data_IF_628346949729
#
_entry.id   IF_628346949729
#
_cell.length_a   1.000
_cell.length_b   1.000
_cell.length_c   1.000
_cell.angle_alpha   90.00
_cell.angle_beta   90.00
_cell.angle_gamma   90.00
#
_symmetry.space_group_name_H-M   'P 1'
#
loop_
_entity.id
_entity.type
_entity.pdbx_description
1 polymer ?
#
# COMPACT_ATOMS: atom_id res chain seq x y z
N UNK A 1 -18.44 7.36 2.65
CA UNK A 1 -17.32 6.66 3.96
C UNK A 1 -17.51 5.44 3.53
N UNK A 2 -16.36 4.39 3.84
CA UNK A 2 -16.52 3.31 3.39
C UNK A 2 -16.56 2.37 4.44
N UNK A 3 -17.92 1.36 4.60
CA UNK A 3 -18.70 0.76 6.13
C UNK A 3 -17.76 -0.29 6.13
N UNK A 4 -17.01 -0.36 7.41
CA UNK A 4 -16.16 -1.34 8.15
C UNK A 4 -17.26 -2.18 9.02
N UNK A 5 -16.57 -3.31 8.93
CA UNK A 5 -17.36 -4.44 10.12
C UNK A 5 -16.69 -4.21 11.87
N UNK A 6 -15.50 -3.54 11.62
CA UNK A 6 -14.88 -3.51 13.19
C UNK A 6 -13.40 -2.68 12.66
N UNK A 7 -12.74 -1.90 13.58
CA UNK A 7 -11.88 -0.75 14.18
C UNK A 7 -10.55 -1.66 13.85
N UNK A 8 -10.50 -2.42 13.31
CA UNK A 8 -9.33 -3.43 13.11
C UNK A 8 -9.21 -3.93 11.54
N UNK A 9 -10.09 -3.26 10.96
CA UNK A 9 -10.22 -3.02 9.24
C UNK A 9 -9.21 -1.82 8.99
N UNK A 10 -8.23 -2.22 8.58
CA UNK A 10 -7.21 -1.13 7.95
C UNK A 10 -7.34 -0.99 6.63
N UNK A 11 -7.74 0.42 5.73
CA UNK A 11 -7.57 0.44 4.66
C UNK A 11 -6.46 1.83 3.80
N UNK A 12 -5.63 1.90 5.26
CA UNK A 12 -5.08 3.07 5.10
C UNK A 12 -3.48 2.37 3.98
N UNK A 13 -3.28 1.50 4.09
CA UNK A 13 -1.71 0.99 2.66
C UNK A 13 -3.07 0.56 1.66
N UNK A 14 -4.33 0.65 1.67
CA UNK A 14 -5.19 0.51 -0.04
C UNK A 14 -4.43 1.46 -0.75
N UNK A 15 -3.98 1.20 -2.05
CA UNK A 15 -3.56 1.64 -3.63
C UNK A 15 -5.36 2.80 -3.81
N UNK A 16 -4.33 4.12 -3.93
CA UNK A 16 -5.77 5.41 -3.94
C UNK A 16 -6.48 4.67 -4.45
N UNK A 17 -6.05 4.86 -5.58
CA UNK A 17 -7.27 4.21 -6.99
C UNK A 17 -8.08 3.32 -6.82
N UNK A 18 -7.93 2.41 -6.02
CA UNK A 18 -8.32 1.14 -5.51
C UNK A 18 -9.19 1.82 -4.03
N UNK A 19 -8.80 2.75 -3.49
CA UNK A 19 -9.71 2.96 -2.38
C UNK A 19 -10.73 4.05 -3.23
N UNK A 20 -10.22 5.18 -3.86
CA UNK A 20 -11.33 5.54 -4.65
C UNK A 20 -12.67 4.98 -5.44
N UNK A 21 -12.29 3.81 -6.21
CA UNK A 21 -13.41 2.62 -6.83
C UNK A 21 -13.91 2.13 -5.46
N UNK A 22 -13.14 1.71 -4.48
CA UNK A 22 -14.21 1.12 -3.33
C UNK A 22 -15.30 2.61 -2.50
N UNK A 23 -15.15 4.02 -3.02
CA UNK A 23 -15.26 4.69 -2.58
C UNK A 23 -16.70 4.96 -3.14
N UNK A 24 -16.42 4.82 -4.47
CA UNK A 24 -17.57 5.10 -5.98
C UNK A 24 -18.48 3.94 -5.43
N UNK A 25 -17.86 2.73 -5.07
CA UNK A 25 -18.67 1.19 -4.99
C UNK A 25 -19.90 1.43 -3.66
N UNK A 26 -19.25 1.81 -2.67
CA UNK A 26 -20.60 1.95 -1.30
C UNK A 26 -21.11 2.98 -1.45
N UNK A 27 -21.00 4.30 -2.52
CA UNK A 27 -21.95 5.05 -3.12
C UNK A 27 -23.50 4.41 -4.16
N UNK A 28 -23.07 3.68 -4.57
CA UNK A 28 -23.90 3.05 -5.50
C UNK A 28 -25.20 2.62 -5.00
N UNK A 29 -26.15 3.02 -4.95
CA UNK A 29 -27.38 2.49 -4.50
C UNK A 29 -27.55 1.15 -3.99
N UNK A 30 -27.27 0.03 -4.74
CA UNK A 30 -27.70 -1.18 -5.08
C UNK A 30 -27.08 -2.21 -3.77
N UNK A 31 -25.64 -1.66 -3.26
CA UNK A 31 -25.10 -2.31 -2.18
C UNK A 31 -24.88 -1.39 -1.28
N UNK A 32 -25.20 0.19 -1.28
CA UNK A 32 -25.00 1.07 -0.12
C UNK A 32 -26.00 0.68 1.03
N UNK A 33 -25.62 0.58 2.06
CA UNK A 33 -25.66 -0.14 3.53
C UNK A 33 -26.10 -2.07 3.51
N UNK A 34 -25.48 -2.26 2.38
CA UNK A 34 -25.58 -3.70 2.34
C UNK A 34 -24.71 -4.73 2.75
N UNK A 35 -23.71 -3.85 1.93
CA UNK A 35 -22.19 -4.71 2.48
C UNK A 35 -21.23 -3.80 3.08
N UNK A 36 -20.46 -4.36 3.46
CA UNK A 36 -18.98 -3.59 4.59
C UNK A 36 -17.73 -4.57 4.30
N UNK A 37 -16.73 -3.82 4.28
CA UNK A 37 -15.35 -4.12 4.61
C UNK A 37 -14.99 -5.01 5.72
N UNK A 38 -14.25 -6.55 5.54
CA UNK A 38 -14.21 -7.25 7.05
C UNK A 38 -12.76 -7.35 7.22
N UNK A 39 -11.89 -7.40 6.14
CA UNK A 39 -10.25 -7.55 6.00
C UNK A 39 -9.91 -6.61 4.80
N UNK A 40 -8.44 -5.65 5.31
CA UNK A 40 -8.23 -4.86 4.29
C UNK A 40 -6.51 -4.83 4.34
N UNK A 41 -5.70 -4.03 4.62
CA UNK A 41 -4.59 -4.02 4.72
C UNK A 41 -3.64 -4.39 5.45
N UNK A 42 -2.82 -5.19 5.80
CA UNK A 42 -1.82 -6.06 6.69
C UNK A 42 -0.47 -5.30 6.22
N UNK A 43 -0.02 -4.96 7.30
CA UNK A 43 1.60 -4.75 7.52
C UNK A 43 2.16 -6.69 7.06
N UNK A 44 3.42 -6.28 6.62
CA UNK A 44 4.54 -7.43 6.20
C UNK A 44 4.71 -8.53 7.47
N UNK A 45 4.43 -7.69 8.87
CA UNK A 45 4.64 -8.58 10.37
C UNK A 45 3.51 -9.09 10.43
N UNK A 46 2.19 -8.50 10.39
CA UNK A 46 1.14 -9.20 10.54
C UNK A 46 0.56 -10.40 9.65
N UNK A 47 1.36 -10.13 8.63
CA UNK A 47 1.15 -11.68 7.31
C UNK A 47 2.06 -12.58 7.19
N UNK A 48 3.32 -12.35 8.07
CA UNK A 48 4.36 -13.61 8.69
C UNK A 48 3.63 -14.17 9.76
N UNK A 49 3.02 -13.05 10.86
CA UNK A 49 2.54 -13.68 11.70
C UNK A 49 1.35 -15.07 11.97
N UNK A 50 0.26 -14.20 10.70
CA UNK A 50 -0.39 -15.60 10.08
C UNK A 50 -0.07 -16.55 9.49
N UNK A 51 1.13 -16.41 8.72
CA UNK A 51 2.07 -17.90 7.87
C UNK A 51 2.76 -18.80 8.98
N UNK A 52 2.99 -18.03 10.08
CA UNK A 52 3.92 -18.98 11.10
C UNK A 52 2.91 -19.49 11.65
N UNK A 53 1.48 -18.98 12.25
CA UNK A 53 0.55 -19.87 12.84
C UNK A 53 0.42 -20.73 11.95
N UNK A 54 0.05 -20.61 10.66
CA UNK A 54 -0.79 -21.41 9.74
C UNK A 54 0.39 -22.59 9.41
N UNK A 55 1.99 -22.52 9.37
CA UNK A 55 2.62 -23.23 9.44
C UNK A 55 2.79 -24.28 10.48
N UNK A 56 2.67 -23.28 12.23
CA UNK A 56 2.13 -24.37 13.48
C UNK A 56 1.10 -25.01 13.26
N UNK A 57 0.16 -25.44 12.21
CA UNK A 57 -0.97 -26.00 12.85
C UNK A 57 -2.36 -25.44 13.73
N UNK A 58 -1.88 -23.77 13.71
CA UNK A 58 -2.42 -22.97 14.81
C UNK A 58 -3.32 -21.75 13.92
N UNK A 59 -3.60 -21.93 12.98
CA UNK A 59 -4.31 -21.12 11.87
C UNK A 59 -4.70 -21.66 10.86
N UNK A 60 -5.57 -20.25 10.49
CA UNK A 60 -6.39 -20.50 9.05
C UNK A 60 -4.48 -20.47 7.95
N UNK A 61 -5.37 -20.79 6.39
CA UNK A 61 -4.30 -20.87 5.77
C UNK A 61 -4.05 -19.51 5.22
N UNK A 62 -2.59 -19.06 5.37
CA UNK A 62 -2.02 -17.70 5.29
C UNK A 62 -1.32 -18.36 4.21
N UNK A 63 -0.81 -16.86 3.12
CA UNK A 63 0.20 -17.36 2.33
C UNK A 63 1.80 -16.95 2.92
N UNK A 64 2.42 -17.61 1.99
CA UNK A 64 3.74 -17.17 2.69
C UNK A 64 3.70 -15.58 2.08
N UNK A 65 4.62 -14.57 3.53
CA UNK A 65 4.94 -13.18 2.56
C UNK A 65 5.97 -12.99 2.19
N UNK A 66 6.96 -14.01 1.99
CA UNK A 66 8.18 -14.11 1.62
C UNK A 66 8.13 -14.52 0.06
N UNK A 67 6.98 -15.33 -0.49
CA UNK A 67 6.56 -15.49 -1.86
C UNK A 67 6.63 -15.00 -2.89
N UNK A 68 7.51 -14.88 -3.70
CA UNK A 68 7.40 -13.83 -4.78
C UNK A 68 5.71 -14.81 -6.09
N UNK A 69 5.63 -13.68 -6.26
CA UNK A 69 4.31 -14.18 -7.10
C UNK A 69 4.95 -13.94 -8.66
N UNK A 70 4.21 -15.22 -9.51
CA UNK A 70 4.66 -14.58 -11.41
C UNK A 70 4.38 -13.69 -11.30
N UNK A 71 4.95 -13.04 -12.29
CA UNK A 71 5.10 -11.61 -12.51
C UNK A 71 6.08 -10.59 -11.70
N UNK A 72 6.69 -11.23 -10.37
CA UNK A 72 7.93 -10.46 -10.06
C UNK A 72 7.27 -9.62 -9.15
N UNK A 73 6.47 -8.67 -9.21
CA UNK A 73 5.98 -7.30 -8.72
C UNK A 73 5.52 -8.17 -7.69
N UNK A 74 4.45 -8.78 -7.26
CA UNK A 74 3.93 -8.82 -5.72
C UNK A 74 4.56 -10.13 -5.17
N UNK A 75 3.99 -9.68 -3.36
CA UNK A 75 4.83 -10.89 -2.60
C UNK A 75 3.49 -11.44 -2.01
N UNK A 76 3.31 -12.76 -1.38
CA UNK A 76 2.10 -13.50 -0.33
C UNK A 76 1.05 -13.35 -0.37
N UNK A 77 0.30 -11.77 0.30
CA UNK A 77 -1.39 -12.08 0.18
C UNK A 77 -1.45 -10.59 -0.92
N UNK A 78 -2.01 -10.16 -1.69
CA UNK A 78 -2.69 -9.20 -1.76
C UNK A 78 -2.92 -8.09 -0.94
N UNK A 79 -3.72 -8.64 0.20
CA UNK A 79 -3.84 -7.78 1.68
C UNK A 79 -2.72 -7.28 2.33
N UNK A 80 -1.42 -7.89 1.96
CA UNK A 80 0.14 -7.72 2.75
C UNK A 80 0.79 -6.08 1.85
N UNK A 81 1.38 -5.30 2.42
CA UNK A 81 1.90 -4.05 1.64
C UNK A 81 2.96 -5.05 0.83
N UNK A 82 3.03 -4.25 -0.24
CA UNK A 82 3.24 -4.62 -1.39
C UNK A 82 4.63 -3.60 -1.60
N UNK A 83 5.87 -4.06 -2.66
CA UNK A 83 7.23 -3.24 -2.74
C UNK A 83 7.00 -1.64 -2.78
N UNK A 84 5.63 -1.59 -3.43
CA UNK A 84 5.14 -0.26 -4.12
C UNK A 84 4.37 1.20 -2.51
N UNK A 85 4.58 -0.09 -1.60
CA UNK A 85 4.09 0.64 0.25
C UNK A 85 2.46 -0.18 -0.16
N UNK A 86 1.91 -0.63 -1.23
CA UNK A 86 0.29 -0.67 -1.13
C UNK A 86 -0.20 -1.89 -1.05
N UNK A 87 -1.60 -1.94 -0.66
CA UNK A 87 -2.24 -3.34 -0.72
C UNK A 87 -2.87 -2.99 -1.90
N UNK A 88 -4.07 -4.18 -1.69
CA UNK A 88 -4.58 -4.52 -3.38
C UNK A 88 -5.56 -5.51 -3.35
N UNK A 89 -6.01 -5.92 -2.32
CA UNK A 89 -7.38 -6.54 -1.74
C UNK A 89 -8.38 -6.32 -0.68
N UNK A 90 -9.26 -5.98 -0.10
CA UNK A 90 -10.30 -6.49 0.87
C UNK A 90 -11.25 -7.75 0.68
N UNK A 91 -11.67 -8.25 1.71
CA UNK A 91 -12.47 -8.93 1.81
C UNK A 91 -13.94 -7.96 2.47
N UNK A 92 -14.73 -8.35 1.41
CA UNK A 92 -16.71 -7.89 1.91
C UNK A 92 -16.86 -8.87 2.39
N UNK A 93 -17.77 -8.44 3.07
CA UNK A 93 -18.91 -9.21 3.68
C UNK A 93 -20.65 -8.48 3.14
N UNK A 94 -21.47 -9.40 3.37
CA UNK A 94 -22.81 -9.20 3.10
C UNK A 94 -23.25 -8.95 4.12
N UNK A 95 -24.07 -7.26 4.36
CA UNK A 95 -24.63 -7.08 5.94
C UNK A 95 -26.22 -6.67 5.37
N UNK A 96 -26.98 -7.01 4.49
CA UNK A 96 -28.30 -6.60 3.98
C UNK A 96 -28.63 -7.35 3.08
N UNK A 97 -29.55 -7.13 2.33
CA UNK A 97 -30.35 -7.78 1.84
C UNK A 97 -30.30 -7.46 -0.02
N UNK A 98 -29.15 -8.47 -0.23
CA UNK A 98 -28.42 -8.32 -1.51
C UNK A 98 -27.91 -9.86 -1.83
N UNK A 99 -27.70 -9.98 -3.14
CA UNK A 99 -27.05 -11.59 -3.55
C UNK A 99 -25.25 -11.45 -3.86
N UNK A 100 -24.48 -12.07 -3.93
CA UNK A 100 -22.97 -12.36 -4.23
C UNK A 100 -23.17 -11.91 -5.80
N UNK A 101 -23.94 -13.03 -6.27
CA UNK A 101 -23.77 -11.67 -8.16
C UNK A 101 -23.88 -10.60 -8.34
N UNK A 102 -24.96 -9.82 -7.43
CA UNK A 102 -25.24 -8.60 -7.82
C UNK A 102 -24.05 -7.99 -7.24
N UNK A 103 -22.80 -7.95 -6.21
CA UNK A 103 -22.20 -7.47 -5.03
C UNK A 103 -20.93 -7.58 -6.37
N UNK A 104 -20.80 -8.71 -7.04
CA UNK A 104 -19.68 -9.00 -7.90
C UNK A 104 -19.79 -8.46 -8.92
N UNK A 105 -21.40 -7.67 -9.47
CA UNK A 105 -21.42 -7.21 -11.11
C UNK A 105 -21.60 -5.89 -10.55
N UNK A 106 -21.85 -5.33 -9.09
CA UNK A 106 -21.57 -3.82 -8.64
C UNK A 106 -19.97 -3.97 -9.16
N UNK A 107 -19.37 -4.58 -8.36
CA UNK A 107 -17.95 -4.04 -7.94
C UNK A 107 -16.77 -4.44 -9.50
N UNK A 108 -17.59 -5.07 -10.46
CA UNK A 108 -16.83 -5.52 -11.90
C UNK A 108 -17.14 -3.61 -12.38
N UNK A 109 -18.20 -3.05 -12.04
CA UNK A 109 -18.28 -2.09 -13.04
C UNK A 109 -18.00 -0.90 -12.18
N UNK A 110 -16.91 -0.83 -11.27
CA UNK A 110 -15.72 -0.33 -10.37
C UNK A 110 -14.41 -0.49 -10.37
N UNK A 111 -14.54 -1.33 -11.73
CA UNK A 111 -13.06 -1.93 -12.01
C UNK A 111 -12.90 -3.08 -10.99
N UNK A 112 -12.87 -3.86 -10.10
CA UNK A 112 -12.35 -4.45 -9.11
C UNK A 112 -13.51 -6.21 -9.17
N UNK A 113 -12.79 -6.90 -8.69
CA UNK A 113 -13.90 -8.53 -8.99
C UNK A 113 -13.19 -9.45 -7.84
N UNK A 114 -14.05 -10.43 -7.70
CA UNK A 114 -13.23 -11.59 -6.82
C UNK A 114 -12.42 -12.71 -7.69
N UNK A 115 -11.19 -12.59 -7.26
CA UNK A 115 -9.80 -13.81 -8.38
C UNK A 115 -9.30 -14.83 -7.67
N UNK A 116 -9.87 -15.05 -6.78
CA UNK A 116 -9.11 -16.67 -5.92
C UNK A 116 -10.29 -17.41 -6.67
N UNK A 117 -9.50 -18.20 -7.54
CA UNK A 117 -10.49 -19.28 -8.31
C UNK A 117 -9.98 -20.60 -7.59
N UNK A 118 -11.08 -21.58 -7.96
CA UNK A 118 -10.85 -23.09 -8.42
C UNK A 118 -9.95 -23.24 -9.19
N UNK A 119 -9.56 -24.44 -9.15
CA UNK A 119 -8.71 -25.55 -10.37
C UNK A 119 -9.82 -25.52 -11.69
N UNK A 120 -10.95 -25.42 -11.31
CA UNK A 120 -12.02 -25.13 -12.50
C UNK A 120 -12.56 -23.99 -13.04
N UNK A 121 -11.81 -22.93 -12.68
CA UNK A 121 -12.33 -21.53 -12.87
C UNK A 121 -13.30 -21.32 -12.59
N UNK A 122 -14.16 -21.67 -11.09
CA UNK A 122 -14.99 -20.77 -10.64
C UNK A 122 -14.28 -20.33 -9.40
N UNK A 123 -15.08 -19.45 -8.93
CA UNK A 123 -14.63 -18.14 -7.59
C UNK A 123 -14.67 -19.40 -6.55
N UNK A 124 -13.82 -19.38 -5.78
CA UNK A 124 -13.39 -20.42 -4.74
C UNK A 124 -13.86 -19.16 -3.45
N UNK A 125 -13.07 -17.88 -3.41
CA UNK A 125 -13.37 -16.87 -2.51
C UNK A 125 -14.15 -15.73 -3.25
N UNK A 126 -15.38 -15.76 -2.76
CA UNK A 126 -16.65 -14.89 -3.49
C UNK A 126 -15.80 -13.28 -2.71
N UNK A 127 -15.78 -13.19 -1.38
CA UNK A 127 -15.38 -11.86 -0.55
C UNK A 127 -14.39 -11.42 -0.69
N UNK A 128 -13.36 -12.07 -1.60
CA UNK A 128 -11.84 -11.71 -1.55
C UNK A 128 -11.59 -10.78 -3.11
N UNK A 129 -11.45 -9.30 -2.83
CA UNK A 129 -11.85 -8.29 -4.14
C UNK A 129 -10.36 -7.54 -4.21
N UNK A 130 -10.36 -7.69 -5.51
CA UNK A 130 -8.81 -6.82 -6.29
C UNK A 130 -9.15 -6.27 -7.29
N UNK A 131 -8.57 -4.86 -8.08
CA UNK A 131 -8.57 -4.79 -9.16
C UNK A 131 -8.52 -5.05 -10.41
N UNK A 132 -8.87 -4.78 -11.10
CA UNK A 132 -8.42 -5.44 -12.56
C UNK A 132 -7.42 -5.13 -13.04
N UNK A 133 -6.45 -6.14 -14.32
CA UNK A 133 -5.41 -5.64 -14.83
C UNK A 133 -5.53 -4.76 -15.56
N UNK A 134 -6.85 -4.70 -16.39
CA UNK A 134 -6.97 -3.48 -17.61
C UNK A 134 -6.93 -2.20 -17.54
N UNK A 135 -6.26 -1.23 -16.18
CA UNK A 135 -6.43 -0.26 -15.95
C UNK A 135 -5.21 0.46 -15.76
N UNK A 136 -3.72 -0.63 -16.37
CA UNK A 136 -2.72 0.04 -16.26
C UNK A 136 -2.25 0.74 -15.19
N UNK A 137 -2.58 0.79 -14.06
CA UNK A 137 -2.14 1.35 -12.51
C UNK A 137 -2.15 0.04 -11.66
N UNK A 138 -2.59 -0.95 -11.94
CA UNK A 138 -2.44 -2.29 -10.93
C UNK A 138 -1.75 -2.49 -11.87
N UNK A 139 -0.15 -3.27 -11.37
CA UNK A 139 1.06 -3.74 -12.13
C UNK A 139 0.32 -5.08 -12.25
N UNK A 140 1.22 -5.13 -13.75
CA UNK A 140 0.71 -6.76 -14.34
C UNK A 140 1.21 -7.75 -13.95
N UNK A 141 0.57 -8.48 -13.80
CA UNK A 141 1.25 -10.26 -13.39
C UNK A 141 1.73 -10.80 -14.10
N UNK A 142 2.03 -10.46 -15.29
CA UNK A 142 2.52 -10.92 -16.82
C UNK A 142 3.72 -10.51 -16.46
N UNK A 143 5.24 -11.16 -16.83
CA UNK A 143 6.39 -11.29 -16.97
C UNK A 143 6.43 -10.53 -17.86
N UNK A 144 7.50 -9.33 -17.63
CA UNK A 144 8.07 -8.47 -18.73
C UNK A 144 9.02 -9.57 -19.22
N UNK A 145 9.39 -9.80 -20.42
CA UNK A 145 9.97 -10.84 -21.08
C UNK A 145 10.84 -9.94 -20.88
N UNK A 146 12.46 -10.60 -20.45
CA UNK A 146 13.64 -10.37 -19.67
C UNK A 146 14.43 -9.69 -20.39
N UNK A 147 14.35 -9.49 -21.99
CA UNK A 147 14.42 -8.79 -23.16
C UNK A 147 13.64 -7.82 -24.21
N UNK A 148 12.72 -8.08 -22.93
CA UNK A 148 10.98 -6.53 -23.36
C UNK A 148 12.69 -4.98 -22.96
N UNK A 149 12.25 -4.15 -24.10
CA UNK A 149 13.20 -2.89 -23.86
C UNK A 149 12.62 -2.19 -22.19
N UNK A 150 13.81 -2.12 -21.57
CA UNK A 150 13.27 -1.16 -20.34
C UNK A 150 12.31 0.36 -20.96
N UNK A 151 11.31 -0.04 -20.49
CA UNK A 151 10.79 2.08 -20.73
C UNK A 151 11.13 2.46 -19.74
N UNK A 152 11.46 3.48 -20.76
CA UNK A 152 12.38 4.62 -19.51
C UNK A 152 11.49 5.55 -18.77
N UNK A 153 11.88 5.14 -17.36
CA UNK A 153 11.55 5.37 -16.27
C UNK A 153 10.71 6.63 -16.51
N UNK A 154 9.27 7.03 -16.67
CA UNK A 154 8.07 8.29 -17.03
C UNK A 154 9.25 9.37 -15.46
N UNK A 155 10.60 9.27 -15.98
CA UNK A 155 11.52 10.70 -14.89
C UNK A 155 10.63 12.21 -14.80
N UNK A 156 9.50 12.23 -15.72
CA UNK A 156 8.63 13.21 -15.56
C UNK A 156 7.53 13.47 -14.62
N UNK A 157 7.32 12.28 -14.65
CA UNK A 157 5.81 11.86 -13.51
C UNK A 157 6.47 11.70 -12.34
N UNK A 158 7.50 11.17 -11.87
CA UNK A 158 8.51 10.59 -10.57
C UNK A 158 8.78 12.08 -10.33
N UNK A 159 9.34 12.97 -11.18
CA UNK A 159 9.37 14.38 -10.89
C UNK A 159 8.24 15.45 -10.30
N UNK A 160 7.20 15.11 -11.08
CA UNK A 160 6.29 15.90 -10.50
C UNK A 160 5.61 15.04 -9.31
N UNK A 161 5.40 13.68 -8.85
CA UNK A 161 5.23 13.59 -7.66
C UNK A 161 6.16 13.59 -6.82
N UNK A 162 7.06 13.60 -6.87
CA UNK A 162 8.36 14.61 -5.37
C UNK A 162 8.02 15.80 -5.08
N UNK A 163 7.99 16.51 -6.01
CA UNK A 163 7.36 18.19 -6.19
C UNK A 163 6.10 18.04 -5.34
N UNK A 164 4.89 17.55 -5.64
CA UNK A 164 4.01 17.68 -5.11
C UNK A 164 3.63 17.32 -3.70
N UNK A 165 4.89 16.56 -3.37
CA UNK A 165 4.86 15.82 -1.82
C UNK A 165 5.72 16.83 -1.21
N UNK A 166 7.14 16.95 -1.91
CA UNK A 166 7.59 18.61 -1.42
C UNK A 166 7.01 19.79 -1.12
N UNK A 167 6.16 20.41 -1.65
CA UNK A 167 5.48 21.42 -1.58
C UNK A 167 4.52 20.99 -0.63
N UNK A 168 3.76 19.76 -0.47
CA UNK A 168 3.27 19.84 0.20
C UNK A 168 3.10 19.90 2.04
N UNK A 169 5.11 18.85 2.32
CA UNK A 169 5.35 19.63 3.06
C UNK A 169 5.87 20.59 3.60
N UNK A 170 6.43 21.41 2.57
CA UNK A 170 6.70 22.69 3.09
C UNK A 170 5.55 23.76 3.47
N UNK A 171 4.23 23.20 2.93
CA UNK A 171 2.99 23.95 3.59
C UNK A 171 2.89 23.41 4.98
N UNK A 172 3.15 21.77 5.45
CA UNK A 172 2.55 21.42 6.11
C UNK A 172 3.60 20.09 6.69
N UNK A 173 4.38 20.94 7.45
CA UNK A 173 5.69 19.76 8.02
C UNK A 173 5.36 18.71 8.97
N UNK A 174 6.06 17.29 8.83
CA UNK A 174 5.73 16.14 9.09
C UNK A 174 7.02 15.91 10.20
N UNK A 175 6.32 15.42 11.48
CA UNK A 175 7.03 14.95 12.55
C UNK A 175 6.26 13.66 12.94
N UNK A 176 7.07 13.93 14.50
CA UNK A 176 6.61 12.51 15.29
C UNK A 176 5.16 12.72 15.59
N UNK A 177 4.38 11.89 15.38
CA UNK A 177 3.16 11.27 15.32
C UNK A 177 2.39 11.79 13.94
N UNK A 178 3.16 12.16 13.11
CA UNK A 178 2.14 12.34 11.48
C UNK A 178 2.24 11.05 10.86
N UNK A 179 1.10 10.96 10.44
CA UNK A 179 0.86 9.41 9.77
C UNK A 179 -0.03 9.82 8.26
N UNK A 180 0.43 9.00 7.02
CA UNK A 180 0.45 9.06 5.98
C UNK A 180 1.33 8.39 4.99
N UNK A 181 0.90 8.56 3.47
CA UNK A 181 1.97 8.47 2.27
C UNK A 181 2.67 9.45 1.89
N UNK A 182 3.11 10.73 2.73
CA UNK A 182 4.32 11.90 2.83
C UNK A 182 4.93 10.66 4.10
N UNK A 183 4.55 10.20 5.08
CA UNK A 183 5.55 9.69 6.06
C UNK A 183 6.35 8.57 5.44
N UNK A 184 5.63 7.81 4.60
CA UNK A 184 5.59 6.71 3.96
C UNK A 184 6.94 7.06 2.89
N UNK A 185 7.15 7.97 2.13
CA UNK A 185 8.02 8.20 1.49
C UNK A 185 9.10 8.34 1.86
N UNK A 186 8.77 9.09 2.86
CA UNK A 186 10.38 9.83 3.43
C UNK A 186 10.87 8.68 4.30
N UNK A 187 10.19 7.65 4.98
CA UNK A 187 10.79 6.56 5.25
C UNK A 187 11.66 5.73 4.65
N UNK A 188 10.73 5.68 3.03
CA UNK A 188 12.04 5.11 1.93
C UNK A 188 12.66 5.54 1.17
N UNK A 189 12.45 6.85 1.41
CA UNK A 189 14.23 7.81 1.25
C UNK A 189 15.22 7.51 1.96
N UNK A 190 14.87 7.77 3.33
CA UNK A 190 16.06 7.52 4.99
C UNK A 190 16.89 6.23 4.90
N UNK A 191 15.79 5.41 4.18
CA UNK A 191 16.52 3.67 4.07
C UNK A 191 17.64 4.00 3.16
N UNK A 192 16.65 4.26 2.00
CA UNK A 192 17.18 4.37 0.44
C UNK A 192 18.60 5.08 0.49
N UNK A 193 18.96 6.13 1.74
CA UNK A 193 19.89 6.99 2.07
C UNK A 193 21.20 6.61 3.13
N UNK A 194 20.62 5.31 3.37
CA UNK A 194 21.37 4.75 4.77
C UNK A 194 21.23 5.40 6.25
N UNK A 195 20.18 5.80 6.42
CA UNK A 195 19.81 6.52 7.55
C UNK A 195 18.53 5.47 7.92
N UNK A 196 18.43 4.39 8.35
CA UNK A 196 17.38 3.46 8.85
C UNK A 196 16.59 3.98 10.05
N UNK A 197 15.16 3.83 9.58
CA UNK A 197 14.28 4.07 10.33
C UNK A 197 12.79 3.14 10.67
N UNK A 198 13.61 1.83 10.05
CA UNK A 198 12.78 0.64 10.14
C UNK A 198 11.93 0.75 8.98
N UNK A 199 10.94 -0.13 9.24
CA UNK A 199 9.59 -0.33 7.79
C UNK A 199 9.27 1.02 7.41
N UNK A 200 9.23 1.07 6.04
CA UNK A 200 8.41 2.34 6.15
C UNK A 200 6.65 1.73 6.07
N UNK A 201 6.24 2.12 7.19
CA UNK A 201 4.82 1.91 7.41
C UNK A 201 4.14 2.83 7.51
N UNK A 202 4.66 3.99 7.11
CA UNK A 202 3.67 5.38 7.02
C UNK A 202 3.41 6.26 8.63
N UNK A 203 4.11 5.70 9.40
CA UNK A 203 3.74 6.40 10.86
C UNK A 203 5.19 6.74 11.33
N UNK A 204 4.86 8.12 11.46
CA UNK A 204 6.49 8.78 11.90
C UNK A 204 6.62 8.32 13.52
N UNK A 205 7.37 7.67 13.84
CA UNK A 205 7.62 6.94 14.89
C UNK A 205 8.91 7.85 15.11
N UNK A 206 9.38 7.18 17.02
CA UNK A 206 10.48 7.33 17.09
C UNK A 206 11.65 7.02 16.38
N UNK A 207 11.68 5.73 15.68
CA UNK A 207 12.77 5.67 14.80
C UNK A 207 13.16 6.29 13.88
N UNK A 208 11.48 6.83 13.12
CA UNK A 208 11.45 8.01 12.01
C UNK A 208 12.01 9.28 12.54
N UNK A 209 12.34 9.75 13.40
CA UNK A 209 12.48 11.05 14.14
C UNK A 209 13.77 11.22 14.08
N UNK A 210 14.37 9.92 14.89
CA UNK A 210 15.99 9.79 14.84
C UNK A 210 17.12 9.51 13.59
N UNK A 211 16.70 8.96 12.27
CA UNK A 211 16.80 8.97 11.31
C UNK A 211 16.82 10.71 10.57
N UNK A 212 15.51 11.04 10.66
CA UNK A 212 15.81 12.81 10.06
C UNK A 212 16.71 13.05 10.76
N UNK A 213 17.19 13.11 12.35
CA UNK A 213 17.61 14.14 13.17
C UNK A 213 19.18 13.58 12.30
N UNK A 214 19.53 12.34 12.42
CA UNK A 214 21.05 11.96 11.66
C UNK A 214 21.07 12.20 10.27
N UNK A 215 20.09 12.91 8.99
CA UNK A 215 19.80 12.97 8.04
C UNK A 215 20.44 14.61 7.90
N UNK A 216 19.55 15.40 9.09
CA UNK A 216 19.53 16.77 9.40
C UNK A 216 21.34 16.98 10.09
N UNK A 217 21.74 16.29 10.88
CA UNK A 217 23.37 16.36 10.65
C UNK A 217 24.06 16.47 10.13
N UNK A 218 23.85 15.19 9.14
CA UNK A 218 24.40 14.86 8.12
C UNK A 218 24.82 16.11 6.94
N UNK A 219 23.44 16.43 6.58
CA UNK A 219 23.33 17.93 5.91
C UNK A 219 23.53 19.22 6.13
N UNK A 220 23.81 19.16 7.78
CA UNK A 220 24.33 20.57 8.33
C UNK A 220 22.98 21.35 8.50
N UNK A 221 21.77 20.49 8.57
CA UNK A 221 20.40 21.10 9.03
C UNK A 221 20.35 21.27 10.62
N UNK A 222 19.61 22.02 11.17
CA UNK A 222 19.05 21.71 12.43
C UNK A 222 18.54 20.33 13.15
N UNK A 223 19.11 19.55 13.39
CA UNK A 223 18.56 18.29 14.45
C UNK A 223 17.62 17.71 14.87
N UNK A 224 15.91 18.79 14.57
CA UNK A 224 15.35 19.05 15.40
C UNK A 224 14.29 17.56 15.13
N UNK A 225 14.18 16.89 13.84
CA UNK A 225 13.36 15.19 13.83
C UNK A 225 12.18 16.06 13.09
N UNK A 226 11.96 17.11 12.55
CA UNK A 226 10.84 17.86 11.65
C UNK A 226 11.49 17.43 9.89
N UNK A 227 10.47 17.37 9.12
CA UNK A 227 10.69 17.55 7.65
C UNK A 227 9.88 18.37 7.14
N UNK A 228 10.59 19.98 6.95
CA UNK A 228 10.02 20.45 6.34
C UNK A 228 10.69 20.76 5.11
N UNK A 229 10.33 21.48 4.14
CA UNK A 229 10.93 21.95 2.29
C UNK A 229 12.51 21.86 2.63
N UNK A 230 13.26 22.26 3.69
CA UNK A 230 14.72 22.33 3.63
C UNK A 230 14.90 20.41 3.96
N UNK A 231 14.64 19.90 5.04
CA UNK A 231 14.88 18.41 4.78
C UNK A 231 14.64 18.01 3.75
N UNK A 232 13.49 17.76 2.96
CA UNK A 232 13.01 17.23 2.09
C UNK A 232 13.68 17.50 1.13
N UNK A 233 14.16 18.85 0.26
CA UNK A 233 15.32 19.23 -0.39
C UNK A 233 16.43 18.75 -0.13
N UNK A 234 17.09 18.39 1.09
CA UNK A 234 18.03 17.89 1.25
C UNK A 234 17.69 16.43 1.14
N UNK A 235 16.97 15.79 1.18
CA UNK A 235 16.93 14.44 0.87
C UNK A 235 17.29 13.69 -0.37
N UNK A 236 16.62 14.45 -1.37
CA UNK A 236 16.42 14.56 -2.89
C UNK A 236 17.87 15.03 -3.32
N UNK A 237 18.91 16.02 -3.13
CA UNK A 237 19.76 16.23 -3.45
C UNK A 237 21.17 15.17 -3.81
N UNK A 238 21.88 14.94 -4.72
CA UNK A 238 22.71 13.86 -4.92
C UNK A 238 23.82 13.87 -4.37
N UNK A 239 24.10 14.70 -4.02
CA UNK A 239 25.25 15.08 -3.01
C UNK A 239 25.33 14.99 -1.61
N UNK A 240 23.82 14.91 -0.84
CA UNK A 240 23.66 14.50 0.01
C UNK A 240 24.47 13.01 0.82
N UNK A 241 25.18 13.46 2.11
CA UNK A 241 25.89 12.07 2.69
C UNK A 241 25.22 11.04 2.56
N UNK A 242 25.24 9.85 2.57
CA UNK A 242 24.77 8.00 3.27
C UNK A 242 24.95 8.45 4.77
N UNK A 243 24.02 7.69 5.14
CA UNK A 243 24.16 7.56 6.57
C UNK A 243 25.54 6.19 6.70
N UNK A 244 26.04 6.32 7.88
CA UNK A 244 27.34 5.63 8.25
C UNK A 244 26.43 4.34 9.10
#
# INVERSE_FOLDING_TARGET
>A
MIPITSKRVDLSLLHPKFLERLELFFGDGRVSGKVAVVSGCRSYADQKRLYDKYRAGRGNLAANPDWKRPGGFFYGSFHQEQPDGYSYAVDLRITGRISKPEVTSVAKRYGFRPTVKNRDGSIKEWWHFQPRDEDGWFPSTSFPDDDAPIEPMDWAGLLAFISEIGNKIGQYPISRGSKGAEVRVVQQRLNALDFPCGVADGIFGRKTTRAVMQLQRATLLIPNGIVDGHVWTAMWNPQVPRGL
#
